data_IF_157949470825
#
_entry.id   IF_157949470825
#
_cell.length_a   1.000
_cell.length_b   1.000
_cell.length_c   1.000
_cell.angle_alpha   90.00
_cell.angle_beta   90.00
_cell.angle_gamma   90.00
#
_symmetry.space_group_name_H-M   'P 1'
#
loop_
_entity.id
_entity.type
_entity.pdbx_description
1 polymer ?
#
# COMPACT_ATOMS: atom_id res chain seq x y z
N UNK A 1 -18.22 -17.75 4.49
CA UNK A 1 -17.87 -16.24 3.67
C UNK A 1 -16.29 -16.58 3.92
N UNK A 2 -15.54 -15.94 2.60
CA UNK A 2 -14.43 -16.41 2.41
C UNK A 2 -13.13 -15.89 3.47
N UNK A 3 -12.44 -15.97 4.60
CA UNK A 3 -11.34 -15.06 5.15
C UNK A 3 -10.32 -15.19 4.94
N UNK A 4 -10.10 -14.79 3.47
CA UNK A 4 -9.00 -14.13 3.08
C UNK A 4 -8.99 -13.66 1.80
N UNK A 5 -8.32 -12.79 1.23
CA UNK A 5 -7.91 -12.05 0.14
C UNK A 5 -6.42 -12.72 -0.47
N UNK A 6 -6.50 -12.45 -1.76
CA UNK A 6 -5.19 -12.27 -2.43
C UNK A 6 -4.60 -11.20 -2.72
N UNK A 7 -3.13 -11.27 -3.29
CA UNK A 7 -2.09 -10.17 -3.44
C UNK A 7 -1.65 -10.87 -4.60
N UNK A 8 -2.11 -10.62 -5.65
CA UNK A 8 -1.52 -10.89 -7.01
C UNK A 8 -0.26 -10.00 -7.76
N UNK A 9 1.21 -10.56 -7.52
CA UNK A 9 2.26 -9.77 -7.70
C UNK A 9 3.01 -10.06 -8.96
N UNK A 10 2.88 -9.24 -10.40
CA UNK A 10 3.38 -9.05 -11.65
C UNK A 10 4.52 -7.78 -11.38
N UNK A 11 5.58 -8.43 -12.24
CA UNK A 11 6.78 -8.15 -12.60
C UNK A 11 6.48 -7.65 -14.58
N UNK A 12 6.98 -5.88 -15.02
CA UNK A 12 6.59 -6.19 -16.51
C UNK A 12 7.38 -6.55 -17.32
N UNK A 13 9.02 -6.86 -17.34
CA UNK A 13 9.97 -7.68 -17.87
C UNK A 13 10.89 -8.18 -16.94
N UNK A 14 11.49 -7.51 -15.79
CA UNK A 14 12.88 -8.21 -15.06
C UNK A 14 12.18 -8.40 -13.75
N UNK A 15 12.76 -9.36 -12.98
CA UNK A 15 12.10 -9.61 -11.62
C UNK A 15 13.21 -8.78 -10.85
N UNK A 16 14.00 -7.78 -11.06
CA UNK A 16 14.49 -7.38 -10.24
C UNK A 16 14.50 -5.57 -10.38
N UNK A 17 14.29 -4.95 -8.95
CA UNK A 17 13.55 -3.26 -8.97
C UNK A 17 14.81 -2.79 -9.20
N UNK A 18 14.95 -1.57 -10.08
CA UNK A 18 15.96 -0.84 -10.65
C UNK A 18 16.28 0.50 -9.80
N UNK A 19 17.33 0.71 -9.40
CA UNK A 19 17.22 1.98 -8.91
C UNK A 19 18.75 2.25 -7.38
N UNK A 20 19.21 2.83 -7.15
CA UNK A 20 19.84 3.26 -6.03
C UNK A 20 20.00 2.40 -4.55
N UNK A 21 21.18 1.20 -4.11
CA UNK A 21 21.16 0.45 -3.18
C UNK A 21 20.63 1.40 -1.52
N UNK A 22 21.33 2.57 -1.99
CA UNK A 22 20.93 3.02 -0.86
C UNK A 22 19.42 3.56 -0.25
N UNK A 23 18.55 3.57 -1.22
CA UNK A 23 17.10 3.61 -1.23
C UNK A 23 16.78 2.52 -0.77
N UNK A 24 17.50 1.80 -0.53
CA UNK A 24 16.69 0.41 0.16
C UNK A 24 16.79 0.62 1.74
N UNK A 25 15.16 0.75 2.26
CA UNK A 25 15.15 1.03 3.17
C UNK A 25 14.57 -0.27 4.04
N UNK A 26 14.33 -1.01 3.57
CA UNK A 26 13.28 -2.13 4.04
C UNK A 26 14.85 -2.84 5.03
N UNK A 27 13.97 -3.41 6.18
CA UNK A 27 14.65 -4.19 7.20
C UNK A 27 14.63 -5.25 7.41
N UNK A 28 15.75 -6.36 7.88
CA UNK A 28 16.15 -7.97 7.30
C UNK A 28 14.63 -8.16 8.09
N UNK A 29 14.31 -7.90 9.27
CA UNK A 29 13.00 -8.24 10.51
C UNK A 29 11.93 -8.03 9.36
N UNK A 30 11.53 -6.76 8.82
CA UNK A 30 10.62 -6.80 7.77
C UNK A 30 10.84 -7.41 6.33
N UNK A 31 11.95 -7.78 5.91
CA UNK A 31 12.06 -8.80 4.51
C UNK A 31 11.28 -10.29 4.99
N UNK A 32 12.31 -10.71 6.31
CA UNK A 32 11.25 -11.96 7.01
C UNK A 32 10.32 -11.72 6.91
N UNK A 33 9.49 -10.78 7.43
CA UNK A 33 8.08 -11.44 7.71
C UNK A 33 7.41 -11.35 6.47
N UNK A 34 7.57 -9.95 5.71
CA UNK A 34 6.44 -9.62 4.74
C UNK A 34 7.21 -10.83 3.35
N UNK A 35 7.81 -11.16 3.17
CA UNK A 35 8.44 -12.88 2.54
C UNK A 35 7.69 -13.89 2.32
N UNK A 36 6.83 -14.15 3.45
CA UNK A 36 5.88 -15.39 3.48
C UNK A 36 4.55 -14.72 2.84
N UNK A 37 4.17 -15.95 2.45
CA UNK A 37 2.77 -16.01 1.32
C UNK A 37 1.45 -15.59 2.47
N UNK A 38 1.21 -16.23 3.35
CA UNK A 38 0.19 -15.72 4.48
C UNK A 38 0.49 -15.11 5.41
N UNK A 39 -0.38 -13.54 5.41
CA UNK A 39 -0.12 -12.69 5.90
C UNK A 39 -1.47 -12.77 7.10
N UNK A 40 -1.41 -12.70 8.54
CA UNK A 40 -2.30 -12.15 9.19
C UNK A 40 -2.60 -10.78 9.85
N UNK A 41 -3.32 -10.13 8.89
CA UNK A 41 -3.73 -8.73 9.12
C UNK A 41 -5.19 -8.54 9.46
N UNK A 42 -5.55 -7.83 10.28
CA UNK A 42 -6.55 -7.19 10.70
C UNK A 42 -7.89 -6.66 9.74
N UNK A 43 -8.75 -6.68 9.40
CA UNK A 43 -9.23 -5.38 8.56
C UNK A 43 -9.60 -4.12 9.57
N UNK A 44 -9.53 -2.83 8.23
CA UNK A 44 -10.08 -1.48 8.53
C UNK A 44 -11.38 -1.59 9.62
N UNK A 45 -11.57 -0.93 10.55
CA UNK A 45 -12.55 -0.99 11.29
C UNK A 45 -12.48 0.48 12.27
N UNK A 46 -11.74 1.57 11.75
CA UNK A 46 -12.03 3.00 11.65
C UNK A 46 -13.33 3.44 10.92
N UNK A 47 -13.98 4.04 11.95
CA UNK A 47 -15.51 4.18 11.39
C UNK A 47 -15.83 5.21 10.50
N UNK A 48 -14.86 6.52 10.53
CA UNK A 48 -14.77 7.36 9.91
C UNK A 48 -14.04 6.81 8.46
N UNK A 49 -13.46 6.03 8.27
CA UNK A 49 -12.89 5.39 6.75
C UNK A 49 -14.15 4.37 6.38
N UNK A 50 -14.59 3.50 7.07
CA UNK A 50 -15.49 2.74 6.38
C UNK A 50 -16.69 3.35 5.86
N UNK A 51 -16.97 4.40 6.68
CA UNK A 51 -18.42 5.70 6.20
C UNK A 51 -17.49 6.00 5.04
N UNK A 52 -16.31 6.59 5.00
CA UNK A 52 -16.37 7.28 3.60
C UNK A 52 -15.87 6.21 2.26
N UNK A 53 -15.65 5.17 2.78
CA UNK A 53 -15.10 4.26 1.64
C UNK A 53 -15.35 2.57 1.90
N UNK A 54 -16.42 2.43 1.41
CA UNK A 54 -17.29 1.27 1.69
C UNK A 54 -16.36 -0.23 1.71
N UNK A 55 -15.32 -0.27 1.01
CA UNK A 55 -14.27 -1.01 0.58
C UNK A 55 -12.89 -0.62 1.28
N UNK A 56 -11.93 -0.56 2.71
CA UNK A 56 -11.05 0.03 2.97
C UNK A 56 -9.90 -1.16 2.83
N UNK A 57 -8.80 -1.30 2.88
CA UNK A 57 -7.93 -2.03 3.48
C UNK A 57 -6.84 -1.79 4.22
N UNK A 58 -6.85 -2.30 5.56
CA UNK A 58 -5.76 -1.65 6.48
C UNK A 58 -4.68 -1.01 6.18
N UNK A 59 -3.92 -0.20 6.65
CA UNK A 59 -2.77 0.42 6.60
C UNK A 59 -1.23 -0.48 6.55
N UNK A 60 -1.48 -1.24 7.46
CA UNK A 60 -0.57 -2.55 7.30
C UNK A 60 -0.37 -3.02 6.25
N UNK A 61 -1.06 -3.51 5.44
CA UNK A 61 -0.95 -3.86 4.71
C UNK A 61 -0.66 -3.41 3.14
N UNK A 62 -1.00 -2.00 2.93
CA UNK A 62 -0.36 -1.17 1.88
C UNK A 62 1.45 -0.66 2.27
N UNK A 63 1.68 -0.48 3.68
CA UNK A 63 2.94 -0.46 4.52
C UNK A 63 3.45 -1.61 4.10
N UNK A 64 3.29 -3.23 4.37
CA UNK A 64 4.22 -4.54 4.00
C UNK A 64 4.55 -4.40 2.33
N UNK A 65 3.55 -3.84 1.08
CA UNK A 65 3.14 -4.08 0.15
C UNK A 65 4.91 -3.17 -0.45
N UNK A 66 4.68 -1.16 -0.44
CA UNK A 66 5.37 0.07 -0.40
C UNK A 66 6.95 -0.90 0.11
N UNK A 67 6.77 -0.79 0.90
CA UNK A 67 8.26 -1.32 1.43
C UNK A 67 9.09 -2.59 1.08
N UNK A 68 8.27 -3.46 0.81
CA UNK A 68 8.24 -5.03 0.43
C UNK A 68 9.22 -4.45 -1.19
N UNK A 69 8.55 -3.61 -1.88
CA UNK A 69 8.26 -3.50 -3.12
C UNK A 69 9.31 -2.47 -4.06
N UNK A 70 9.52 -1.32 -3.60
CA UNK A 70 9.66 0.31 -3.89
C UNK A 70 11.06 0.26 -2.84
N UNK A 71 11.60 1.17 -3.45
CA UNK A 71 12.60 2.08 -2.70
C UNK A 71 12.32 3.34 -2.17
N UNK A 72 12.92 3.83 -1.33
CA UNK A 72 12.49 4.93 -1.08
C UNK A 72 12.69 6.37 -2.21
N UNK A 73 11.89 7.22 -1.81
CA UNK A 73 11.67 8.03 -3.38
C UNK A 73 11.03 7.67 -4.98
N UNK A 74 10.39 5.90 -4.69
CA UNK A 74 10.21 5.72 -5.72
C UNK A 74 8.94 6.13 -5.71
N UNK A 75 7.76 6.34 -6.84
CA UNK A 75 6.86 6.70 -7.68
C UNK A 75 5.73 5.25 -7.67
N UNK A 76 4.93 5.57 -6.79
CA UNK A 76 3.70 4.34 -6.61
C UNK A 76 2.25 4.92 -7.30
N UNK A 77 1.52 4.30 -8.15
CA UNK A 77 0.02 4.74 -8.96
C UNK A 77 -0.50 3.81 -8.37
N UNK A 78 -1.49 4.75 -7.34
CA UNK A 78 -2.67 4.09 -7.22
C UNK A 78 -3.46 4.50 -7.70
N UNK A 79 -4.33 3.52 -8.90
CA UNK A 79 -5.48 3.95 -9.82
C UNK A 79 -7.37 3.79 -9.22
N UNK A 80 -7.00 3.57 -8.22
CA UNK A 80 -8.49 2.86 -6.71
C UNK A 80 -7.84 3.63 -5.52
N UNK A 81 -7.70 5.11 -5.36
CA UNK A 81 -7.21 5.16 -4.28
C UNK A 81 -7.67 4.93 -2.85
N UNK A 82 -9.45 5.29 -3.25
CA UNK A 82 -10.16 4.77 -2.04
C UNK A 82 -10.01 6.05 -1.07
N UNK A 83 -9.69 5.48 0.43
CA UNK A 83 -9.39 6.54 1.24
C UNK A 83 -8.36 7.20 1.21
N UNK A 84 -7.10 6.98 0.39
CA UNK A 84 -5.91 7.00 0.29
C UNK A 84 -4.95 6.63 1.14
N UNK A 85 -5.40 5.27 1.59
CA UNK A 85 -4.19 4.54 2.47
C UNK A 85 -2.93 4.35 1.90
N UNK A 86 -3.19 4.18 0.48
CA UNK A 86 -1.34 4.27 -0.16
C UNK A 86 -0.97 5.54 -0.53
N UNK A 87 -2.04 6.38 -0.93
CA UNK A 87 -1.12 7.66 -0.97
C UNK A 87 -0.33 8.36 0.52
N UNK A 88 -1.40 8.03 1.79
CA UNK A 88 -0.59 8.04 2.98
C UNK A 88 0.52 7.24 3.44
N UNK A 89 0.42 6.30 3.27
CA UNK A 89 1.59 5.25 3.78
C UNK A 89 2.87 5.58 2.44
N UNK A 90 2.38 5.63 1.47
CA UNK A 90 3.98 6.78 0.59
C UNK A 90 4.19 7.88 1.27
N UNK A 91 3.69 8.69 1.67
CA UNK A 91 4.39 9.65 2.34
C UNK A 91 4.64 9.74 3.71
N UNK A 92 4.40 8.71 4.38
CA UNK A 92 5.15 8.08 5.61
C UNK A 92 6.23 7.37 5.76
N UNK A 93 6.76 7.13 4.28
CA UNK A 93 7.68 5.84 3.69
C UNK A 93 8.61 6.63 2.88
N UNK A 94 8.09 7.96 2.86
CA UNK A 94 9.35 8.62 1.53
C UNK A 94 8.98 8.32 0.08
N UNK A 95 7.97 7.69 0.25
CA UNK A 95 7.54 7.70 -1.13
C UNK A 95 6.28 8.38 -2.05
N UNK A 96 7.02 8.87 -3.25
CA UNK A 96 5.82 9.93 -3.90
C UNK A 96 4.52 8.89 -4.14
N UNK A 97 3.40 9.42 -4.71
CA UNK A 97 2.38 8.77 -4.90
C UNK A 97 1.38 9.56 -6.22
N UNK A 98 1.32 8.70 -6.96
CA UNK A 98 -0.03 9.30 -7.39
C UNK A 98 -1.81 8.58 -7.16
N UNK A 99 -2.46 9.32 -7.05
CA UNK A 99 -3.61 8.77 -6.37
C UNK A 99 -4.75 9.30 -7.59
N UNK A 100 -5.69 8.36 -7.90
CA UNK A 100 -6.66 8.65 -8.61
C UNK A 100 -8.05 7.91 -7.72
N UNK A 101 -9.29 8.35 -7.85
CA UNK A 101 -10.29 7.88 -7.28
C UNK A 101 -11.47 8.65 -8.22
N UNK A 102 -12.49 7.71 -8.58
CA UNK A 102 -13.99 8.82 -9.26
C UNK A 102 -15.57 8.73 -8.10
N UNK A 103 -15.07 8.67 -6.82
CA UNK A 103 -15.65 9.01 -5.70
C UNK A 103 -15.13 10.17 -5.02
N UNK A 104 -15.82 11.77 -5.40
CA UNK A 104 -15.67 12.79 -4.47
C UNK A 104 -15.63 12.23 -3.41
N UNK A 105 -16.31 11.26 -2.46
CA UNK A 105 -16.76 11.92 -1.30
C UNK A 105 -15.30 10.70 -0.64
N UNK A 106 -14.77 9.89 -1.19
CA UNK A 106 -13.52 9.11 -0.90
C UNK A 106 -12.63 10.44 -1.16
N UNK A 107 -12.72 11.06 -2.17
CA UNK A 107 -11.35 12.21 -2.64
C UNK A 107 -11.19 13.25 -1.09
N UNK A 108 -12.58 13.95 -1.29
CA UNK A 108 -12.98 14.52 0.07
C UNK A 108 -12.20 14.20 1.48
N UNK A 109 -12.23 13.04 1.58
CA UNK A 109 -11.70 12.37 2.61
C UNK A 109 -10.08 12.26 3.08
N UNK A 110 -9.37 11.44 2.00
CA UNK A 110 -8.39 11.23 1.42
C UNK A 110 -7.44 12.81 1.42
N UNK A 111 -7.74 13.73 1.16
CA UNK A 111 -7.09 15.06 1.46
C UNK A 111 -7.17 15.96 2.63
N UNK A 112 -7.87 15.19 3.38
CA UNK A 112 -8.05 16.01 4.77
C UNK A 112 -6.82 15.89 5.48
#
# INVERSE_FOLDING_TARGET
MQPYEFILVFNKKLKKHEGLKENIDITKEEFIKFSLSLWDIKPETRKEIINACPVPFPEELAYRIIKFYTYEGDLVLDPFGSSGTTNYICAKTGRKSIYIDNSKRAYDFAIK
#
